data_IF_982763632848
#
_entry.id   IF_982763632848
#
_cell.length_a   1.000
_cell.length_b   1.000
_cell.length_c   1.000
_cell.angle_alpha   90.00
_cell.angle_beta   90.00
_cell.angle_gamma   90.00
#
_symmetry.space_group_name_H-M   'P 1'
#
loop_
_entity.id
_entity.type
_entity.pdbx_description
1 polymer ?
#
# COMPACT_ATOMS: atom_id res chain seq x y z
N UNK A 1 27.72 39.49 -10.67
CA UNK A 1 27.78 40.00 -9.54
C UNK A 1 26.45 40.38 -7.97
N UNK A 2 26.25 39.65 -7.43
CA UNK A 2 25.58 39.73 -6.46
C UNK A 2 24.88 38.76 -5.75
N UNK A 3 25.65 38.03 -5.27
CA UNK A 3 25.58 37.61 -3.30
C UNK A 3 24.43 36.79 -3.11
N UNK A 4 24.76 35.33 -2.70
CA UNK A 4 23.98 34.51 -2.09
C UNK A 4 23.71 34.79 -0.79
N UNK A 5 22.28 34.54 0.01
CA UNK A 5 22.82 34.25 1.39
C UNK A 5 21.50 33.31 1.77
N UNK A 6 21.93 32.10 2.38
CA UNK A 6 21.36 31.59 3.19
C UNK A 6 20.13 31.06 3.50
N UNK A 7 19.09 29.69 3.86
CA UNK A 7 18.58 29.00 4.28
C UNK A 7 17.30 28.53 3.91
N UNK A 8 16.63 27.42 3.99
CA UNK A 8 16.15 26.71 4.14
C UNK A 8 14.46 26.45 3.35
N UNK A 9 13.72 26.39 2.12
CA UNK A 9 12.62 26.02 1.34
C UNK A 9 12.84 25.07 1.11
N UNK A 10 12.21 23.84 1.25
CA UNK A 10 11.59 22.58 0.72
C UNK A 10 10.05 23.23 0.39
N UNK A 11 9.86 23.83 -0.84
CA UNK A 11 8.20 23.84 -1.37
C UNK A 11 7.89 22.93 -2.18
N UNK A 12 7.20 22.21 -1.34
CA UNK A 12 6.51 21.15 -2.35
C UNK A 12 5.41 21.29 -3.00
N UNK A 13 5.44 22.37 -3.85
CA UNK A 13 4.07 23.18 -4.29
C UNK A 13 3.62 22.54 -5.61
N UNK A 14 2.60 21.52 -5.95
CA UNK A 14 1.83 21.38 -7.37
C UNK A 14 1.87 20.28 -8.22
N UNK A 15 0.80 19.52 -8.16
CA UNK A 15 0.30 19.92 -9.28
C UNK A 15 -0.94 19.23 -9.45
N UNK A 16 -1.88 20.82 -9.64
CA UNK A 16 -3.10 21.61 -9.67
C UNK A 16 -3.44 21.30 -11.33
N UNK A 17 -4.59 20.60 -11.43
CA UNK A 17 -4.34 20.28 -12.71
C UNK A 17 -6.42 20.92 -12.74
N UNK A 18 -6.57 21.86 -13.40
CA UNK A 18 -8.05 22.63 -13.91
C UNK A 18 -7.41 23.53 -15.14
N UNK A 19 -6.86 23.00 -16.18
CA UNK A 19 -7.56 23.43 -17.85
C UNK A 19 -7.60 22.59 -18.44
N UNK A 20 -8.52 22.17 -19.27
CA UNK A 20 -9.28 21.94 -20.71
C UNK A 20 -8.03 20.64 -21.40
N UNK A 21 -9.18 19.49 -21.15
CA UNK A 21 -9.63 19.05 -22.43
C UNK A 21 -9.61 20.21 -23.94
N UNK A 22 -8.61 19.98 -24.15
CA UNK A 22 -8.47 20.69 -25.61
C UNK A 22 -8.29 19.56 -26.65
N UNK A 23 -9.29 18.63 -27.37
CA UNK A 23 -9.32 18.05 -28.05
C UNK A 23 -8.02 17.79 -29.37
N UNK A 24 -7.27 17.32 -29.57
CA UNK A 24 -6.67 17.03 -30.85
C UNK A 24 -5.35 16.15 -30.27
N UNK A 25 -5.72 14.76 -31.32
CA UNK A 25 -5.04 13.94 -31.27
C UNK A 25 -3.63 13.61 -30.26
N UNK A 26 -3.65 13.17 -29.09
CA UNK A 26 -2.78 11.99 -28.52
C UNK A 26 -3.04 10.29 -29.17
N UNK A 27 -2.34 9.99 -30.12
CA UNK A 27 -1.94 8.66 -29.96
C UNK A 27 -0.87 8.74 -28.95
N UNK A 28 -0.80 7.67 -28.07
CA UNK A 28 0.65 7.86 -27.50
C UNK A 28 1.99 7.45 -28.52
N UNK A 29 2.48 9.08 -28.34
CA UNK A 29 3.63 8.46 -28.85
C UNK A 29 4.91 7.65 -28.33
N UNK A 30 4.92 7.09 -28.48
CA UNK A 30 6.12 5.98 -28.17
C UNK A 30 7.44 6.32 -27.83
N UNK A 31 7.62 7.28 -28.38
CA UNK A 31 8.94 7.52 -28.62
C UNK A 31 8.81 8.48 -26.59
N UNK A 32 8.13 9.46 -26.58
CA UNK A 32 7.81 10.23 -25.50
C UNK A 32 7.77 9.41 -23.65
N UNK A 33 7.50 7.88 -23.98
CA UNK A 33 6.80 6.99 -23.07
C UNK A 33 8.89 6.35 -22.77
N UNK A 34 9.22 6.36 -23.70
CA UNK A 34 10.48 5.56 -23.93
C UNK A 34 11.40 6.39 -22.81
N UNK A 35 11.37 8.22 -23.68
CA UNK A 35 12.25 9.38 -22.99
C UNK A 35 11.73 9.05 -21.58
N UNK A 36 11.06 8.99 -20.83
CA UNK A 36 10.40 9.16 -19.57
C UNK A 36 10.78 7.48 -18.72
N UNK A 37 10.92 6.72 -19.49
CA UNK A 37 11.29 5.28 -18.55
C UNK A 37 12.87 5.29 -18.69
N UNK A 38 13.78 5.36 -19.81
CA UNK A 38 14.84 5.46 -19.65
C UNK A 38 15.90 5.97 -18.70
N UNK A 39 15.64 7.01 -17.70
CA UNK A 39 16.44 7.27 -16.59
C UNK A 39 15.85 6.47 -15.28
N UNK A 40 14.73 6.01 -15.29
CA UNK A 40 14.25 5.24 -14.08
C UNK A 40 14.26 3.65 -15.06
N UNK A 41 14.79 3.09 -16.00
CA UNK A 41 14.78 1.88 -15.99
C UNK A 41 15.33 0.36 -15.06
N UNK A 42 17.15 0.97 -14.92
CA UNK A 42 17.70 0.43 -13.89
C UNK A 42 17.32 0.28 -12.49
N UNK A 43 16.18 1.11 -12.20
CA UNK A 43 15.12 1.29 -10.96
C UNK A 43 13.98 0.46 -11.08
N UNK A 44 13.32 0.07 -12.19
CA UNK A 44 12.47 -0.05 -12.22
C UNK A 44 12.29 -1.82 -12.52
N UNK A 45 13.53 -2.19 -13.27
CA UNK A 45 13.69 -3.38 -13.70
C UNK A 45 13.88 -3.87 -13.25
N UNK A 46 15.05 -4.29 -12.38
CA UNK A 46 15.03 -5.11 -10.85
C UNK A 46 13.57 -4.98 -9.62
N UNK A 47 13.32 -3.45 -9.54
CA UNK A 47 11.88 -3.80 -8.27
C UNK A 47 11.08 -4.72 -9.48
N UNK A 48 10.68 -4.67 -10.80
CA UNK A 48 10.01 -5.62 -11.17
C UNK A 48 10.16 -7.15 -10.68
N UNK A 49 10.95 -7.46 -11.25
CA UNK A 49 11.74 -8.95 -10.34
C UNK A 49 10.98 -9.35 -9.11
N UNK A 50 11.77 -8.43 -8.19
CA UNK A 50 11.53 -8.08 -6.55
C UNK A 50 10.02 -8.35 -6.18
N UNK A 51 8.86 -7.55 -6.95
CA UNK A 51 7.64 -7.94 -7.16
C UNK A 51 6.96 -9.21 -7.33
N UNK A 52 7.37 -9.14 -8.39
CA UNK A 52 7.18 -10.86 -9.36
C UNK A 52 7.82 -11.96 -8.45
N UNK A 53 8.73 -11.52 -7.69
CA UNK A 53 9.41 -12.91 -7.02
C UNK A 53 8.53 -13.07 -5.66
N UNK A 54 8.62 -11.94 -4.40
CA UNK A 54 7.61 -12.20 -3.06
C UNK A 54 6.29 -12.33 -3.87
N UNK A 55 5.58 -11.67 -5.13
CA UNK A 55 4.22 -12.29 -4.81
C UNK A 55 3.63 -13.89 -5.39
N UNK A 56 4.77 -14.76 -6.25
CA UNK A 56 4.84 -15.49 -6.20
C UNK A 56 4.98 -16.72 -5.04
N UNK A 57 4.96 -15.90 -4.37
CA UNK A 57 5.38 -17.30 -2.85
C UNK A 57 3.76 -17.43 -1.82
N UNK A 58 3.33 -15.66 -2.65
CA UNK A 58 1.52 -15.68 -1.50
C UNK A 58 1.13 -16.62 -1.61
N UNK A 59 0.76 -17.75 -2.64
CA UNK A 59 -0.23 -18.48 -3.14
C UNK A 59 0.31 -19.82 -2.04
N UNK A 60 1.87 -20.22 -2.47
CA UNK A 60 1.93 -21.80 -1.82
C UNK A 60 2.48 -21.30 0.03
N UNK A 61 2.86 -20.59 0.37
CA UNK A 61 3.01 -19.81 1.92
C UNK A 61 1.97 -20.56 2.69
N UNK A 62 1.00 -20.66 2.38
CA UNK A 62 -0.64 -20.78 2.97
C UNK A 62 0.10 -22.32 3.61
N UNK A 63 0.16 -22.91 2.12
CA UNK A 63 -0.11 -24.33 1.94
C UNK A 63 1.39 -24.92 2.82
N UNK A 64 2.51 -24.59 2.75
CA UNK A 64 3.57 -24.39 3.43
C UNK A 64 3.58 -24.18 4.58
N UNK A 65 3.29 -23.14 5.40
CA UNK A 65 3.22 -22.85 6.96
C UNK A 65 2.39 -24.26 7.48
N UNK A 66 0.77 -23.94 6.27
CA UNK A 66 -0.04 -25.40 7.39
C UNK A 66 0.24 -26.52 7.31
N UNK A 67 1.19 -27.42 6.28
CA UNK A 67 1.62 -28.57 6.39
C UNK A 67 3.24 -28.43 7.18
N UNK A 68 3.42 -27.21 7.79
CA UNK A 68 4.41 -27.54 8.97
C UNK A 68 4.01 -27.54 10.11
N UNK A 69 3.06 -26.34 10.34
CA UNK A 69 2.55 -26.47 11.87
C UNK A 69 1.33 -27.22 12.47
N UNK A 70 0.90 -27.62 11.34
CA UNK A 70 -0.29 -28.72 11.68
C UNK A 70 -0.24 -29.39 10.94
N UNK A 71 0.28 -30.44 10.59
CA UNK A 71 0.47 -32.03 9.61
C UNK A 71 -1.23 -32.60 9.57
N UNK A 72 -1.71 -32.56 8.59
CA UNK A 72 -2.92 -33.56 8.70
C UNK A 72 -4.20 -32.92 8.91
N UNK A 73 -4.05 -31.93 9.45
CA UNK A 73 -5.04 -30.88 9.83
C UNK A 73 -5.93 -30.06 8.40
N UNK A 74 -6.72 -29.88 8.62
CA UNK A 74 -7.72 -29.08 7.71
C UNK A 74 -7.78 -28.00 8.32
N UNK A 75 -7.92 -27.20 9.87
CA UNK A 75 -7.92 -26.40 10.54
C UNK A 75 -6.36 -26.08 11.37
N UNK A 76 -5.49 -24.38 11.17
CA UNK A 76 -4.19 -24.53 11.44
C UNK A 76 -4.13 -23.11 12.53
N UNK A 77 -5.14 -23.14 13.76
CA UNK A 77 -5.54 -22.10 14.43
C UNK A 77 -3.95 -21.47 14.65
N UNK A 78 -2.66 -22.09 14.74
CA UNK A 78 -1.35 -21.68 14.76
C UNK A 78 -0.97 -20.77 14.00
N UNK A 79 -1.38 -21.05 12.51
CA UNK A 79 -0.51 -20.65 11.77
C UNK A 79 -1.50 -19.27 11.60
N UNK A 80 -2.77 -19.35 11.86
CA UNK A 80 -3.60 -17.46 11.76
C UNK A 80 -3.20 -16.91 12.96
N UNK A 81 -3.12 -17.47 14.15
CA UNK A 81 -2.48 -17.00 15.38
C UNK A 81 -1.25 -16.16 14.84
N UNK A 82 -0.29 -17.27 14.71
CA UNK A 82 1.18 -16.54 14.20
C UNK A 82 1.40 -14.87 13.51
N UNK A 83 0.20 -15.72 11.93
CA UNK A 83 0.35 -14.31 10.75
C UNK A 83 -0.13 -13.33 11.68
N UNK A 84 -1.25 -13.49 12.43
CA UNK A 84 -1.72 -11.98 13.00
C UNK A 84 -1.01 -11.73 14.06
N UNK A 85 -0.13 -12.22 14.91
CA UNK A 85 0.93 -11.73 15.73
C UNK A 85 1.69 -11.37 15.06
N UNK A 86 2.27 -11.58 13.51
CA UNK A 86 3.27 -10.51 12.77
C UNK A 86 3.06 -9.81 12.53
N UNK A 87 1.67 -9.56 11.88
CA UNK A 87 1.22 -8.34 10.99
C UNK A 87 1.10 -7.41 12.33
N UNK A 88 0.44 -7.59 13.43
CA UNK A 88 0.45 -6.75 14.57
C UNK A 88 1.52 -5.84 14.87
N UNK A 89 3.06 -7.09 15.01
CA UNK A 89 4.35 -6.38 15.45
C UNK A 89 4.43 -5.37 14.08
N UNK A 90 4.59 -6.26 12.93
CA UNK A 90 4.81 -5.48 11.67
C UNK A 90 4.45 -3.69 11.68
N UNK A 91 2.98 -3.66 12.14
CA UNK A 91 2.21 -2.63 12.06
C UNK A 91 2.17 -1.80 12.78
N UNK A 92 3.17 -2.23 14.29
CA UNK A 92 3.67 -1.41 15.08
C UNK A 92 4.78 -0.81 14.67
N UNK A 93 5.90 -1.23 14.18
CA UNK A 93 7.24 -1.04 13.60
C UNK A 93 7.21 -0.33 13.06
N UNK A 94 6.49 -0.07 12.02
CA UNK A 94 6.23 0.19 10.54
C UNK A 94 6.22 2.15 10.75
N UNK A 95 4.90 2.35 11.36
CA UNK A 95 4.93 3.64 11.78
C UNK A 95 6.30 4.33 12.32
N UNK A 96 7.05 3.80 12.83
CA UNK A 96 8.47 4.71 13.36
C UNK A 96 9.36 4.24 12.57
N UNK A 97 9.33 3.04 11.82
CA UNK A 97 10.72 2.63 10.97
C UNK A 97 10.51 3.58 9.48
N UNK A 98 9.14 3.19 8.96
CA UNK A 98 9.38 3.61 7.74
C UNK A 98 9.54 5.09 7.46
N UNK A 99 9.23 6.51 8.23
CA UNK A 99 9.83 7.45 7.74
C UNK A 99 11.14 7.57 8.24
N UNK A 100 11.92 7.35 9.37
CA UNK A 100 13.39 6.75 9.72
C UNK A 100 13.78 6.45 8.27
N UNK A 101 13.52 5.20 7.63
CA UNK A 101 14.44 4.79 6.66
C UNK A 101 14.13 6.02 5.29
N UNK A 102 13.29 6.64 5.17
CA UNK A 102 12.81 7.72 4.51
C UNK A 102 14.36 8.67 4.37
N UNK A 103 14.54 8.67 5.89
CA UNK A 103 15.23 10.53 6.27
C UNK A 103 16.27 9.87 5.90
N UNK A 104 16.89 8.17 6.41
CA UNK A 104 18.20 7.84 6.29
C UNK A 104 18.71 7.80 4.60
N UNK A 105 17.82 7.22 3.90
CA UNK A 105 17.69 7.55 2.31
C UNK A 105 18.03 9.24 2.02
N UNK A 106 17.92 9.96 2.45
CA UNK A 106 17.69 11.38 1.90
C UNK A 106 19.49 11.55 2.47
N UNK A 107 19.79 10.62 4.02
CA UNK A 107 20.92 11.54 4.11
C UNK A 107 22.18 10.74 3.90
N UNK A 108 21.78 9.20 3.88
CA UNK A 108 23.07 8.15 2.91
C UNK A 108 22.89 7.64 1.85
N UNK A 109 21.97 8.10 0.93
CA UNK A 109 21.92 7.72 -0.29
C UNK A 109 20.37 6.61 -0.42
N UNK A 110 20.00 7.13 -1.40
CA UNK A 110 18.65 6.43 -2.15
C UNK A 110 19.17 4.58 -2.69
N UNK A 111 20.25 4.74 -3.28
CA UNK A 111 21.19 3.42 -3.67
C UNK A 111 20.77 2.51 -2.74
N UNK A 112 21.47 2.89 -1.68
CA UNK A 112 22.17 1.75 -0.30
C UNK A 112 21.05 1.77 0.11
N UNK A 113 19.98 2.50 0.22
CA UNK A 113 18.52 1.90 1.10
C UNK A 113 17.63 1.10 0.35
N UNK A 114 17.87 1.26 -0.69
CA UNK A 114 16.88 0.11 -1.92
C UNK A 114 18.23 -1.45 -1.75
N UNK A 115 19.13 -1.22 -1.58
CA UNK A 115 19.89 -2.27 -1.62
C UNK A 115 19.67 -3.10 -0.62
N UNK A 116 19.54 -2.27 1.18
CA UNK A 116 19.16 -2.45 2.10
C UNK A 116 18.02 -3.51 2.26
N UNK A 117 17.07 -2.51 1.80
CA UNK A 117 15.68 -2.70 2.13
C UNK A 117 14.79 -4.52 1.27
N UNK A 118 15.73 -4.16 -0.14
CA UNK A 118 15.27 -5.26 -1.01
C UNK A 118 15.91 -6.59 -0.56
N UNK A 119 17.40 -6.53 0.31
CA UNK A 119 17.81 -7.91 -0.06
C UNK A 119 17.31 -8.96 1.31
N UNK A 120 16.62 -7.78 2.26
CA UNK A 120 16.23 -8.47 3.65
C UNK A 120 14.73 -9.09 3.47
N UNK A 121 14.40 -9.47 1.99
CA UNK A 121 13.44 -10.25 1.55
C UNK A 121 14.45 -11.31 1.49
N UNK A 122 15.52 -11.93 0.72
CA UNK A 122 16.03 -13.06 0.73
C UNK A 122 16.13 -14.37 1.93
N UNK A 123 16.82 -14.04 3.16
CA UNK A 123 16.45 -14.27 3.79
C UNK A 123 15.67 -15.51 4.55
N UNK A 124 14.79 -14.92 4.73
CA UNK A 124 12.84 -15.63 5.14
C UNK A 124 12.38 -16.58 3.89
N UNK A 125 12.73 -16.23 2.80
CA UNK A 125 12.51 -16.95 1.58
C UNK A 125 13.36 -18.38 1.43
N UNK A 126 14.82 -17.63 1.56
CA UNK A 126 16.01 -19.02 2.07
C UNK A 126 15.64 -20.06 3.00
N UNK A 127 15.24 -20.01 4.11
CA UNK A 127 14.99 -20.36 4.76
C UNK A 127 14.01 -21.59 4.93
N UNK A 128 13.02 -21.01 4.25
CA UNK A 128 11.56 -22.00 3.42
C UNK A 128 11.93 -22.73 2.36
N UNK A 129 13.34 -22.04 1.71
CA UNK A 129 13.98 -23.02 0.63
C UNK A 129 14.56 -24.28 0.77
N UNK A 130 15.32 -23.98 1.86
CA UNK A 130 16.53 -24.88 2.98
C UNK A 130 15.62 -26.17 3.18
N UNK A 131 14.44 -25.71 4.52
CA UNK A 131 13.59 -26.66 4.92
C UNK A 131 12.44 -26.16 5.34
N UNK A 132 11.47 -26.80 5.18
CA UNK A 132 9.93 -26.67 5.88
C UNK A 132 9.38 -27.09 6.53
N UNK A 133 10.19 -27.62 7.57
CA UNK A 133 9.91 -27.99 8.87
C UNK A 133 9.57 -26.94 9.69
N UNK A 134 8.37 -27.24 10.88
CA UNK A 134 8.24 -26.46 12.05
C UNK A 134 9.36 -25.61 12.75
N UNK A 135 10.44 -25.85 13.06
CA UNK A 135 11.61 -25.06 13.52
C UNK A 135 11.48 -23.89 12.26
N UNK A 136 12.02 -24.29 10.64
CA UNK A 136 12.17 -23.40 10.04
C UNK A 136 11.08 -22.23 9.47
N UNK A 137 9.71 -22.64 9.67
CA UNK A 137 8.84 -21.90 9.71
C UNK A 137 8.62 -21.25 10.29
N UNK A 138 8.80 -21.05 11.88
CA UNK A 138 8.64 -19.83 12.78
C UNK A 138 10.82 -19.19 13.02
N UNK A 139 11.74 -19.88 12.18
CA UNK A 139 12.68 -19.10 11.71
C UNK A 139 12.12 -17.70 10.64
N UNK A 140 11.26 -18.14 10.13
CA UNK A 140 10.88 -17.74 8.41
C UNK A 140 9.84 -16.28 9.59
N UNK A 141 9.12 -16.87 10.26
CA UNK A 141 8.64 -15.85 10.88
C UNK A 141 8.90 -14.79 11.45
N UNK A 142 10.00 -14.78 11.97
CA UNK A 142 10.91 -14.17 12.61
C UNK A 142 11.81 -13.07 11.81
N UNK A 143 12.32 -14.07 10.70
CA UNK A 143 13.44 -13.14 9.72
C UNK A 143 11.73 -12.47 8.91
N UNK A 144 10.81 -12.89 8.82
CA UNK A 144 10.09 -12.15 7.49
C UNK A 144 9.19 -11.20 8.12
N UNK A 145 9.19 -10.99 9.70
CA UNK A 145 9.17 -9.70 10.32
C UNK A 145 9.74 -8.77 10.53
N UNK A 146 11.09 -9.21 10.95
CA UNK A 146 12.24 -7.71 10.81
C UNK A 146 12.21 -7.78 9.04
N UNK A 147 12.57 -8.47 8.23
CA UNK A 147 12.01 -7.80 7.05
C UNK A 147 11.24 -6.67 6.62
N UNK A 148 9.51 -7.41 6.81
CA UNK A 148 8.62 -6.31 6.87
C UNK A 148 8.89 -5.03 7.75
N UNK A 149 9.37 -5.00 8.36
CA UNK A 149 9.34 -3.59 9.43
C UNK A 149 10.71 -3.42 8.47
N UNK A 150 11.24 -3.26 7.57
CA UNK A 150 12.38 -2.77 7.26
C UNK A 150 12.25 -2.67 5.81
N UNK A 151 11.34 -3.23 4.67
CA UNK A 151 11.19 -3.06 3.30
C UNK A 151 9.85 -2.92 2.89
N UNK A 152 8.47 -3.34 3.70
CA UNK A 152 7.48 -3.06 3.66
C UNK A 152 6.67 -1.60 3.64
N UNK A 153 6.78 -1.23 2.33
CA UNK A 153 6.00 0.62 2.45
C UNK A 153 7.63 1.27 1.99
N UNK A 154 8.96 0.67 2.70
CA UNK A 154 9.75 1.82 2.02
C UNK A 154 10.49 1.40 0.93
N UNK A 155 10.25 0.01 0.03
CA UNK A 155 10.83 -0.01 -1.01
C UNK A 155 10.10 1.17 -1.86
N UNK A 156 8.78 1.26 -1.37
CA UNK A 156 8.27 1.99 -2.39
C UNK A 156 8.18 3.59 -2.48
N UNK A 157 8.46 3.65 -1.66
CA UNK A 157 8.77 5.24 -0.97
C UNK A 157 10.10 6.12 -1.32
N UNK A 158 10.96 4.71 -1.22
CA UNK A 158 12.46 5.43 -1.40
C UNK A 158 12.39 5.43 -3.12
N UNK A 159 11.36 4.14 -3.74
CA UNK A 159 11.79 4.27 -5.64
C UNK A 159 11.04 5.84 -6.12
N UNK A 160 9.86 5.72 -5.01
CA UNK A 160 9.51 6.88 -5.69
C UNK A 160 10.24 8.11 -6.06
N UNK A 161 10.75 8.37 -4.47
CA UNK A 161 12.11 9.18 -4.31
C UNK A 161 13.03 9.53 -4.97
N UNK A 162 13.42 7.86 -5.62
CA UNK A 162 14.76 7.94 -6.41
C UNK A 162 13.66 9.03 -7.77
N UNK A 163 12.94 8.48 -8.43
CA UNK A 163 12.05 8.87 -9.80
C UNK A 163 11.86 10.36 -9.07
N UNK A 164 11.61 10.93 -8.25
CA UNK A 164 11.19 12.38 -8.32
C UNK A 164 12.58 12.92 -8.47
N UNK A 165 14.17 12.51 -7.90
CA UNK A 165 15.17 13.09 -8.62
C UNK A 165 16.00 13.21 -9.77
N UNK A 166 15.58 12.07 -10.31
CA UNK A 166 15.50 11.67 -11.93
C UNK A 166 15.18 12.77 -12.92
N UNK A 167 13.86 12.57 -12.34
CA UNK A 167 12.04 13.16 -13.85
C UNK A 167 12.21 14.29 -13.24
N UNK A 168 12.20 15.47 -14.42
CA UNK A 168 11.79 16.62 -14.24
C UNK A 168 10.52 16.86 -13.92
N UNK A 169 9.57 18.18 -13.04
CA UNK A 169 9.00 18.08 -12.58
C UNK A 169 7.66 18.22 -13.06
N UNK A 170 7.44 18.10 -14.46
CA UNK A 170 6.07 18.28 -15.26
C UNK A 170 5.85 17.02 -15.40
N UNK A 171 6.87 16.18 -15.00
CA UNK A 171 6.13 14.10 -15.76
C UNK A 171 6.57 13.31 -14.56
N UNK A 172 6.66 14.04 -13.56
CA UNK A 172 6.83 13.08 -12.48
C UNK A 172 5.28 12.46 -11.84
N UNK A 173 4.40 13.19 -12.42
CA UNK A 173 3.28 12.16 -11.89
C UNK A 173 3.32 11.13 -13.19
N UNK A 174 3.51 10.80 -14.27
CA UNK A 174 3.37 10.18 -15.37
C UNK A 174 4.76 9.39 -14.74
N UNK A 175 5.65 9.54 -14.02
CA UNK A 175 6.84 8.27 -13.87
C UNK A 175 6.28 7.79 -12.58
N UNK A 176 5.23 8.19 -11.46
CA UNK A 176 4.66 7.57 -10.22
C UNK A 176 3.89 6.78 -10.76
N UNK A 177 3.21 7.22 -11.64
CA UNK A 177 2.09 6.25 -12.65
C UNK A 177 2.63 4.87 -12.70
N UNK A 178 3.65 4.95 -13.19
CA UNK A 178 4.58 4.03 -14.22
C UNK A 178 4.85 3.21 -13.20
N UNK A 179 5.40 3.58 -11.85
CA UNK A 179 6.29 2.94 -11.27
C UNK A 179 4.50 1.63 -10.44
N UNK A 180 3.92 2.51 -10.22
CA UNK A 180 2.48 1.64 -9.28
C UNK A 180 2.10 0.70 -10.39
N UNK A 181 2.10 1.28 -11.62
CA UNK A 181 1.40 0.10 -12.40
C UNK A 181 2.11 -0.90 -12.83
N UNK A 182 3.31 -1.10 -12.90
CA UNK A 182 4.15 -1.87 -13.19
C UNK A 182 4.48 -2.59 -12.03
N UNK A 183 4.27 -2.21 -10.43
CA UNK A 183 3.96 -3.44 -9.81
C UNK A 183 2.69 -4.01 -9.45
N UNK A 184 1.60 -3.66 -10.04
CA UNK A 184 0.37 -4.34 -10.49
C UNK A 184 1.10 -5.37 -11.58
N UNK A 185 1.57 -5.02 -12.32
CA UNK A 185 1.47 -5.77 -13.60
C UNK A 185 2.52 -6.90 -13.46
N UNK A 186 3.37 -6.66 -12.17
CA UNK A 186 4.33 -7.25 -11.65
C UNK A 186 3.85 -8.72 -10.46
N UNK A 187 2.72 -8.10 -10.11
CA UNK A 187 1.88 -9.25 -8.98
C UNK A 187 0.94 -9.78 -10.29
N UNK A 188 0.61 -9.80 -11.12
CA UNK A 188 -0.19 -10.14 -12.18
C UNK A 188 0.98 -11.51 -12.68
N UNK A 189 2.09 -11.12 -12.68
CA UNK A 189 3.19 -11.82 -13.64
C UNK A 189 3.63 -12.85 -12.42
N UNK A 190 3.65 -12.47 -11.24
CA UNK A 190 4.19 -13.26 -9.70
C UNK A 190 3.06 -14.38 -9.76
N UNK A 191 1.52 -13.85 -10.09
CA UNK A 191 0.43 -15.23 -9.81
C UNK A 191 0.68 -15.94 -10.81
N UNK A 192 0.90 -15.40 -12.09
CA UNK A 192 0.81 -16.41 -13.19
C UNK A 192 2.10 -17.24 -12.75
N UNK A 193 3.14 -17.03 -12.28
CA UNK A 193 4.11 -17.70 -12.23
C UNK A 193 4.22 -18.85 -11.20
N UNK A 194 3.48 -18.29 -10.13
CA UNK A 194 2.57 -19.69 -9.16
C UNK A 194 1.87 -20.27 -9.92
N UNK A 195 0.78 -20.13 -10.32
CA UNK A 195 0.30 -21.02 -11.17
C UNK A 195 1.17 -22.26 -11.50
N UNK A 196 1.76 -21.71 -12.71
CA UNK A 196 2.72 -22.57 -13.12
C UNK A 196 3.74 -23.81 -13.20
N UNK A 197 4.36 -22.71 -11.98
CA UNK A 197 5.85 -23.59 -11.44
C UNK A 197 5.05 -24.71 -10.35
N UNK A 198 5.66 -26.33 -10.04
CA UNK A 198 5.67 -26.74 -9.32
C UNK A 198 6.11 -26.29 -7.97
N UNK A 199 5.14 -26.80 -6.92
CA UNK A 199 5.38 -26.08 -5.28
C UNK A 199 7.12 -26.23 -5.09
N UNK A 200 7.34 -27.16 -4.86
CA UNK A 200 9.05 -27.38 -4.81
C UNK A 200 10.03 -26.40 -5.34
N UNK A 201 9.77 -25.85 -6.58
CA UNK A 201 10.51 -25.25 -7.17
C UNK A 201 10.14 -23.56 -7.27
N UNK A 202 9.15 -22.99 -6.22
CA UNK A 202 8.86 -22.18 -6.45
C UNK A 202 9.70 -20.95 -5.43
N UNK A 203 9.91 -21.33 -4.29
CA UNK A 203 10.80 -20.99 -3.05
C UNK A 203 12.11 -20.57 -4.06
N UNK A 204 13.04 -21.31 -4.73
CA UNK A 204 14.20 -21.73 -5.30
C UNK A 204 14.50 -20.63 -6.44
N UNK A 205 13.03 -20.25 -7.04
CA UNK A 205 12.99 -19.41 -8.08
C UNK A 205 12.67 -17.79 -7.81
N UNK A 206 12.12 -17.74 -6.41
CA UNK A 206 11.90 -16.68 -6.02
C UNK A 206 13.06 -15.99 -5.10
N UNK A 207 13.91 -16.75 -4.39
CA UNK A 207 15.64 -16.66 -4.36
C UNK A 207 16.10 -16.03 -5.16
N UNK A 208 16.50 -16.78 -6.14
CA UNK A 208 17.24 -16.86 -7.44
C UNK A 208 16.43 -14.92 -7.89
N UNK A 209 15.21 -14.83 -8.30
CA UNK A 209 15.20 -13.68 -8.55
C UNK A 209 15.51 -12.34 -7.41
N UNK A 210 15.22 -13.20 -6.44
CA UNK A 210 15.04 -11.64 -5.52
C UNK A 210 16.83 -11.54 -5.24
N UNK A 211 17.79 -12.24 -5.50
CA UNK A 211 19.42 -12.49 -5.29
C UNK A 211 19.55 -11.66 -6.53
N UNK A 212 19.09 -11.28 -7.56
CA UNK A 212 19.09 -10.37 -9.19
C UNK A 212 19.45 -9.48 -8.70
N UNK A 213 18.00 -8.97 -8.02
CA UNK A 213 17.68 -7.82 -7.81
C UNK A 213 18.48 -6.55 -7.08
N UNK A 214 19.16 -6.92 -5.95
CA UNK A 214 19.82 -5.87 -5.68
C UNK A 214 21.39 -6.18 -6.46
N UNK A 215 21.70 -7.71 -6.09
CA UNK A 215 23.23 -7.68 -7.29
C UNK A 215 22.84 -6.59 -8.69
N UNK A 216 22.34 -6.24 -9.18
CA UNK A 216 21.35 -6.19 -10.32
C UNK A 216 21.35 -4.09 -9.88
N UNK A 217 20.89 -4.00 -9.22
CA UNK A 217 21.03 -2.42 -8.66
C UNK A 217 22.59 -2.38 -8.06
N UNK A 218 23.11 -3.10 -7.53
CA UNK A 218 24.42 -2.92 -7.30
C UNK A 218 25.30 -2.47 -8.29
N UNK A 219 24.97 -2.96 -9.37
CA UNK A 219 26.06 -2.82 -10.31
C UNK A 219 25.68 -1.60 -11.53
N UNK A 220 24.00 -1.20 -11.23
CA UNK A 220 23.43 -0.35 -12.79
C UNK A 220 23.06 0.08 -12.06
N UNK A 221 22.16 0.59 -10.98
CA UNK A 221 21.29 1.73 -10.39
C UNK A 221 22.59 2.86 -10.17
N UNK A 222 22.72 3.72 -10.47
CA UNK A 222 23.34 5.40 -10.52
C UNK A 222 22.82 5.71 -8.49
N UNK A 223 23.51 6.28 -7.95
CA UNK A 223 23.05 6.87 -6.79
C UNK A 223 23.04 8.75 -7.12
N UNK A 224 21.62 8.91 -6.65
CA UNK A 224 21.00 10.32 -7.00
C UNK A 224 21.77 11.59 -5.83
N UNK A 225 21.72 10.81 -4.34
CA UNK A 225 22.09 11.79 -3.41
C UNK A 225 23.57 11.76 -3.50
N UNK A 226 24.15 13.55 -3.75
CA UNK A 226 25.21 13.59 -3.52
C UNK A 226 25.74 13.76 -1.61
N UNK A 227 26.25 13.20 -1.82
CA UNK A 227 26.82 12.79 0.06
C UNK A 227 27.64 14.33 0.13
N UNK A 228 27.19 15.24 1.17
CA UNK A 228 28.07 16.23 1.83
C UNK A 228 28.76 15.85 2.07
N UNK A 229 30.35 16.79 1.65
CA UNK A 229 31.15 16.15 2.93
C UNK A 229 31.42 16.16 4.12
N UNK A 230 31.51 15.02 4.67
CA UNK A 230 31.04 14.43 6.57
C UNK A 230 31.17 15.83 7.14
N UNK A 231 30.14 16.30 7.62
CA UNK A 231 30.28 17.51 8.80
C UNK A 231 30.31 16.54 10.32
N UNK A 232 31.70 16.46 10.13
CA UNK A 232 31.84 15.78 12.07
C UNK A 232 31.43 16.68 12.86
N UNK A 233 29.92 15.34 13.01
CA UNK A 233 29.05 16.14 14.40
C UNK A 233 28.79 14.64 15.32
N UNK A 234 29.87 14.92 16.04
CA UNK A 234 29.53 14.35 17.34
C UNK A 234 28.72 14.86 17.94
N UNK A 235 27.28 13.94 18.09
CA UNK A 235 25.86 14.33 19.14
C UNK A 235 25.66 12.83 19.01
N UNK A 236 25.56 12.70 20.57
CA UNK A 236 24.89 11.31 21.15
C UNK A 236 23.82 10.58 19.69
N UNK A 237 23.69 9.75 19.17
CA UNK A 237 22.45 9.08 18.24
C UNK A 237 21.26 9.56 18.59
N UNK A 238 21.07 9.24 19.62
CA UNK A 238 19.90 9.39 20.78
C UNK A 238 19.84 10.74 20.76
N UNK A 239 20.42 11.69 20.89
CA UNK A 239 19.88 13.50 21.15
C UNK A 239 19.38 13.62 20.04
N UNK A 240 19.57 13.36 18.77
CA UNK A 240 19.58 13.01 17.22
C UNK A 240 17.98 12.37 16.90
N UNK A 241 17.78 11.27 17.89
CA UNK A 241 16.67 10.68 17.44
C UNK A 241 15.76 11.50 18.19
N UNK A 242 15.62 11.68 19.88
CA UNK A 242 14.72 12.33 20.44
C UNK A 242 14.55 13.51 20.13
N UNK A 243 15.61 14.30 19.67
CA UNK A 243 14.90 15.70 18.60
C UNK A 243 14.07 15.27 17.77
N UNK A 244 13.99 14.21 16.87
CA UNK A 244 13.31 13.57 15.61
C UNK A 244 11.81 13.62 16.19
N UNK A 245 12.24 12.64 17.32
CA UNK A 245 10.66 12.49 17.87
C UNK A 245 9.62 13.43 18.09
N UNK A 246 10.74 14.08 19.04
CA UNK A 246 9.71 15.60 19.48
C UNK A 246 9.32 16.30 18.32
N UNK A 247 9.74 16.56 17.47
CA UNK A 247 9.64 16.95 15.75
C UNK A 247 7.96 16.78 15.44
N UNK A 248 8.43 15.81 15.59
CA UNK A 248 7.62 14.43 14.55
C UNK A 248 5.93 14.53 15.72
N UNK A 249 5.91 14.53 16.90
CA UNK A 249 5.22 14.63 17.96
C UNK A 249 4.38 16.18 17.71
N UNK A 250 5.22 16.90 17.84
CA UNK A 250 4.80 18.56 17.23
C UNK A 250 3.99 18.40 15.60
N UNK A 251 4.57 17.52 14.75
CA UNK A 251 3.94 17.73 13.60
C UNK A 251 3.00 17.19 13.50
N UNK A 252 2.38 16.07 14.39
CA UNK A 252 1.19 14.96 14.40
C UNK A 252 0.18 15.55 15.14
N UNK A 253 0.54 16.40 15.75
CA UNK A 253 -0.38 17.32 16.88
C UNK A 253 -0.71 18.20 15.89
N UNK A 254 -0.15 19.00 15.45
CA UNK A 254 -0.94 20.04 14.35
C UNK A 254 -1.54 19.69 13.04
N UNK A 255 -0.89 18.37 12.50
CA UNK A 255 -1.90 17.64 11.75
C UNK A 255 -3.33 17.15 12.40
N UNK A 256 -3.00 16.63 13.52
CA UNK A 256 -4.75 16.48 14.43
C UNK A 256 -5.47 17.51 14.13
N UNK A 257 -4.79 18.48 14.81
CA UNK A 257 -5.58 20.09 14.74
C UNK A 257 -6.30 20.20 13.45
N UNK A 258 -5.52 20.04 12.34
CA UNK A 258 -6.17 20.64 10.54
C UNK A 258 -7.27 19.38 10.38
N UNK A 259 -7.00 18.10 10.81
CA UNK A 259 -8.07 17.05 10.42
C UNK A 259 -9.43 17.03 11.32
N UNK A 260 -9.10 17.45 12.39
CA UNK A 260 -10.17 18.06 13.77
C UNK A 260 -10.80 18.97 13.10
N UNK A 261 -10.42 20.42 13.07
CA UNK A 261 -11.19 20.94 12.21
C UNK A 261 -12.04 21.21 11.25
N UNK A 262 -12.03 20.26 10.64
CA UNK A 262 -12.59 20.29 9.14
C UNK A 262 -13.30 18.78 9.56
N UNK A 263 -14.93 18.79 9.19
CA UNK A 263 -15.75 18.13 8.79
C UNK A 263 -15.91 16.74 8.29
N UNK A 264 -15.21 17.35 7.31
CA UNK A 264 -14.99 16.10 5.63
C UNK A 264 -13.85 15.67 6.19
N UNK A 265 -12.47 15.96 6.98
CA UNK A 265 -11.26 15.57 7.13
C UNK A 265 -11.62 14.26 8.41
N UNK A 266 -12.18 15.11 9.58
CA UNK A 266 -12.62 14.22 10.41
C UNK A 266 -13.63 13.31 10.13
N UNK A 267 -14.27 13.47 9.09
CA UNK A 267 -15.42 11.85 8.33
C UNK A 267 -14.79 11.24 7.56
N UNK A 268 -13.31 11.52 6.88
CA UNK A 268 -12.80 10.82 6.31
C UNK A 268 -11.97 10.28 6.88
N UNK A 269 -11.06 10.43 7.73
CA UNK A 269 -10.71 10.04 9.40
C UNK A 269 -11.27 8.75 9.53
N UNK A 270 -12.87 8.88 10.32
CA UNK A 270 -13.07 7.91 10.17
C UNK A 270 -13.42 6.45 9.52
N UNK A 271 -13.77 7.20 8.26
CA UNK A 271 -14.37 5.75 7.00
C UNK A 271 -12.73 5.35 6.96
N UNK A 272 -11.64 5.86 6.68
CA UNK A 272 -10.40 5.19 6.96
C UNK A 272 -10.16 4.46 7.96
N UNK A 273 -10.65 4.40 9.19
CA UNK A 273 -10.21 3.81 10.19
C UNK A 273 -10.85 2.83 10.23
N UNK A 274 -12.45 3.00 9.91
CA UNK A 274 -13.56 1.51 10.37
C UNK A 274 -13.11 0.40 8.53
N UNK A 275 -12.55 1.39 7.35
CA UNK A 275 -12.54 0.27 5.96
C UNK A 275 -11.24 -0.25 6.44
N UNK A 276 -10.24 0.21 6.96
CA UNK A 276 -8.74 -0.32 7.03
C UNK A 276 -9.28 -1.46 8.25
N UNK A 277 -10.00 -0.97 9.33
CA UNK A 277 -10.23 -2.38 9.81
C UNK A 277 -10.70 -3.47 9.91
N UNK A 278 -11.62 -3.67 8.71
CA UNK A 278 -12.37 -4.55 8.51
C UNK A 278 -11.36 -5.14 7.01
N UNK A 279 -10.97 -3.99 6.52
CA UNK A 279 -10.26 -4.95 5.00
C UNK A 279 -8.56 -5.47 5.48
N UNK A 280 -7.98 -5.00 6.53
CA UNK A 280 -6.47 -5.70 6.95
C UNK A 280 -6.91 -6.89 7.81
N UNK A 281 -8.49 -6.71 7.99
CA UNK A 281 -8.59 -8.14 8.81
C UNK A 281 -8.99 -9.57 8.24
N UNK A 282 -10.06 -9.07 6.76
CA UNK A 282 -10.25 -9.89 5.66
C UNK A 282 -8.58 -10.86 5.65
N UNK A 283 -7.56 -9.57 4.90
CA UNK A 283 -6.28 -9.68 4.22
C UNK A 283 -6.10 -10.87 5.05
N UNK A 284 -5.95 -10.69 6.27
CA UNK A 284 -5.05 -11.81 7.05
C UNK A 284 -5.10 -13.19 7.25
N UNK A 285 -6.48 -13.17 7.44
CA UNK A 285 -7.51 -14.31 7.66
C UNK A 285 -8.05 -15.26 6.35
N UNK A 286 -8.14 -14.59 5.83
CA UNK A 286 -8.96 -14.60 4.17
C UNK A 286 -8.25 -16.54 3.92
N UNK A 287 -7.12 -16.29 3.33
CA UNK A 287 -6.91 -17.41 2.65
C UNK A 287 -6.34 -18.76 3.79
N UNK A 288 -6.10 -18.81 4.73
CA UNK A 288 -6.02 -19.83 5.89
C UNK A 288 -8.30 -20.12 6.23
N UNK A 289 -9.21 -19.05 6.29
CA UNK A 289 -10.06 -19.51 5.29
C UNK A 289 -10.66 -20.08 4.91
N UNK A 290 -10.48 -19.95 3.99
CA UNK A 290 -10.53 -20.98 2.64
C UNK A 290 -9.77 -21.89 2.64
N UNK A 291 -8.50 -22.17 2.49
CA UNK A 291 -8.08 -23.23 2.94
C UNK A 291 -8.98 -24.51 3.78
N UNK A 292 -9.47 -23.85 4.83
CA UNK A 292 -9.92 -24.39 6.39
C UNK A 292 -11.33 -24.95 5.55
N UNK A 293 -12.17 -23.77 4.73
CA UNK A 293 -13.29 -24.09 4.98
C UNK A 293 -13.49 -24.94 3.41
N UNK A 294 -12.47 -24.66 1.80
CA UNK A 294 -12.88 -25.32 1.31
C UNK A 294 -11.82 -26.18 0.47
N UNK A 295 -10.71 -26.65 1.26
CA UNK A 295 -9.30 -26.95 0.97
C UNK A 295 -8.65 -26.39 0.05
N UNK A 296 -9.04 -25.19 -0.39
CA UNK A 296 -7.80 -24.43 -1.38
C UNK A 296 -6.22 -24.52 -0.86
N UNK A 297 -5.52 -24.72 -2.38
CA UNK A 297 -4.38 -24.39 -2.26
C UNK A 297 -3.59 -23.84 -2.97
N UNK A 298 -2.45 -23.44 -3.00
CA UNK A 298 -1.98 -22.89 -4.26
C UNK A 298 -2.91 -22.22 -5.67
N UNK A 299 -2.90 -23.04 -6.12
CA UNK A 299 -3.61 -22.66 -7.91
C UNK A 299 -4.85 -21.76 -7.45
N UNK A 300 -5.67 -22.06 -6.29
CA UNK A 300 -6.96 -21.51 -6.58
C UNK A 300 -6.83 -20.34 -5.62
N UNK A 301 -5.80 -19.79 -4.64
CA UNK A 301 -5.45 -18.89 -4.33
C UNK A 301 -4.50 -17.75 -5.32
N UNK A 302 -3.56 -18.21 -6.45
CA UNK A 302 -2.91 -17.51 -7.54
C UNK A 302 -3.69 -17.03 -8.13
N UNK A 303 -5.05 -18.18 -8.81
CA UNK A 303 -6.22 -17.61 -9.75
C UNK A 303 -7.00 -16.49 -9.33
N UNK A 304 -7.25 -16.54 -7.83
CA UNK A 304 -8.16 -14.85 -6.98
C UNK A 304 -7.43 -14.00 -7.22
N UNK A 305 -5.92 -14.42 -7.04
CA UNK A 305 -5.08 -13.21 -6.85
C UNK A 305 -5.14 -12.60 -8.28
N UNK A 306 -4.80 -13.52 -9.17
CA UNK A 306 -4.51 -13.16 -11.07
C UNK A 306 -6.10 -11.86 -11.14
N UNK A 307 -7.15 -12.65 -10.76
CA UNK A 307 -8.40 -12.01 -10.90
C UNK A 307 -8.11 -10.77 -10.25
N UNK A 308 -7.96 -10.84 -8.99
CA UNK A 308 -8.47 -9.22 -8.56
C UNK A 308 -7.07 -8.32 -9.22
N UNK A 309 -6.04 -8.87 -9.39
CA UNK A 309 -5.05 -7.88 -9.74
C UNK A 309 -5.38 -7.15 -11.41
N UNK A 310 -5.56 -8.10 -12.23
CA UNK A 310 -6.04 -7.88 -13.79
C UNK A 310 -7.33 -6.50 -13.03
N UNK A 311 -8.23 -7.15 -12.33
CA UNK A 311 -9.35 -6.13 -12.34
C UNK A 311 -8.72 -5.00 -11.83
N UNK A 312 -8.25 -4.64 -10.59
CA UNK A 312 -7.35 -3.54 -10.36
C UNK A 312 -6.73 -2.73 -11.30
N UNK A 313 -6.07 -3.54 -12.25
CA UNK A 313 -5.58 -2.59 -13.15
C UNK A 313 -6.54 -1.95 -14.16
N UNK A 314 -7.16 -2.95 -14.33
CA UNK A 314 -8.88 -2.64 -15.13
C UNK A 314 -9.32 -1.41 -14.30
N UNK A 315 -9.76 -1.10 -13.36
CA UNK A 315 -10.51 -0.50 -12.82
C UNK A 315 -9.94 1.35 -12.37
N UNK A 316 -8.35 1.10 -12.05
CA UNK A 316 -7.62 1.74 -11.85
C UNK A 316 -7.51 2.85 -13.32
N UNK A 317 -7.23 2.35 -14.23
CA UNK A 317 -6.67 2.62 -15.91
C UNK A 317 -8.17 3.34 -16.30
N UNK A 318 -8.80 2.62 -16.25
CA UNK A 318 -10.11 3.25 -17.01
C UNK A 318 -11.68 3.51 -16.55
N UNK A 319 -11.91 2.42 -15.81
CA UNK A 319 -13.35 2.53 -14.52
C UNK A 319 -13.58 3.94 -13.95
N UNK A 320 -11.99 4.15 -13.07
CA UNK A 320 -11.96 5.53 -12.30
C UNK A 320 -11.79 6.66 -13.18
N UNK A 321 -11.22 6.81 -14.32
CA UNK A 321 -10.93 7.98 -15.17
C UNK A 321 -11.93 8.10 -15.66
N UNK A 322 -12.42 7.50 -16.07
CA UNK A 322 -14.39 7.59 -17.05
C UNK A 322 -15.44 8.00 -15.66
N UNK A 323 -15.51 7.07 -14.83
CA UNK A 323 -16.58 7.57 -14.06
C UNK A 323 -16.35 8.51 -12.67
N UNK A 324 -15.48 9.24 -12.70
CA UNK A 324 -14.63 10.27 -12.14
C UNK A 324 -15.30 11.95 -12.40
N UNK A 325 -15.91 11.89 -13.49
CA UNK A 325 -16.13 13.15 -13.92
C UNK A 325 -18.05 13.29 -14.17
N UNK A 326 -18.23 11.82 -14.08
CA UNK A 326 -19.77 11.97 -13.83
C UNK A 326 -20.41 12.02 -12.89
N UNK A 327 -19.93 10.82 -11.64
CA UNK A 327 -20.71 11.17 -10.35
C UNK A 327 -19.85 11.50 -8.93
N UNK A 328 -18.15 12.09 -9.48
CA UNK A 328 -17.62 12.34 -8.35
C UNK A 328 -17.25 11.21 -7.20
N UNK A 329 -16.07 11.84 -6.98
CA UNK A 329 -15.14 10.95 -5.75
C UNK A 329 -16.09 10.74 -4.23
N UNK A 330 -16.87 11.33 -3.78
CA UNK A 330 -17.88 10.84 -2.99
C UNK A 330 -18.64 9.27 -3.48
N UNK A 331 -19.45 9.33 -4.44
CA UNK A 331 -20.19 8.44 -5.21
C UNK A 331 -19.44 7.41 -5.19
N UNK A 332 -18.16 7.42 -5.97
CA UNK A 332 -17.50 6.35 -6.27
C UNK A 332 -17.00 5.55 -4.97
N UNK A 333 -16.63 6.37 -3.73
CA UNK A 333 -15.77 6.24 -2.17
C UNK A 333 -17.22 5.01 -1.50
N UNK A 334 -18.81 5.77 -1.93
CA UNK A 334 -19.67 5.36 -1.08
C UNK A 334 -19.71 3.66 -2.21
N UNK A 335 -19.76 3.71 -3.11
CA UNK A 335 -19.75 2.59 -4.14
C UNK A 335 -18.98 1.49 -3.93
N UNK A 336 -17.76 1.78 -3.77
CA UNK A 336 -16.56 0.86 -3.72
C UNK A 336 -16.72 0.35 -1.95
N UNK A 337 -16.75 1.04 -1.02
CA UNK A 337 -17.41 0.68 -0.14
C UNK A 337 -18.47 -0.09 0.28
N UNK A 338 -19.65 -0.15 -0.55
CA UNK A 338 -20.34 -0.90 -0.54
C UNK A 338 -20.01 -2.79 -1.23
N UNK A 339 -19.26 -2.52 -2.26
CA UNK A 339 -18.67 -3.48 -2.82
C UNK A 339 -17.69 -4.53 -1.78
N UNK A 340 -17.04 -3.51 -1.03
CA UNK A 340 -16.03 -3.79 -0.03
C UNK A 340 -17.12 -5.01 0.72
N UNK A 341 -18.50 -4.11 1.50
CA UNK A 341 -19.02 -5.05 2.42
C UNK A 341 -19.82 -6.37 1.85
N UNK A 342 -19.91 -6.51 0.45
CA UNK A 342 -20.35 -7.79 -0.64
C UNK A 342 -19.40 -8.27 -0.32
N UNK A 343 -18.67 -7.76 -0.45
CA UNK A 343 -16.87 -8.47 -1.00
C UNK A 343 -17.04 -9.45 0.39
N UNK A 344 -17.13 -8.50 1.51
CA UNK A 344 -16.81 -9.42 2.85
C UNK A 344 -17.88 -10.30 3.23
N UNK A 345 -19.18 -10.45 2.71
CA UNK A 345 -20.10 -10.84 3.42
C UNK A 345 -20.34 -12.23 2.29
N UNK A 346 -19.72 -12.35 1.08
CA UNK A 346 -19.87 -13.10 0.07
C UNK A 346 -18.77 -14.18 0.73
N UNK A 347 -17.60 -13.62 1.26
CA UNK A 347 -16.19 -14.75 1.99
C UNK A 347 -16.90 -15.14 2.74
N UNK A 348 -17.76 -14.35 3.88
CA UNK A 348 -17.99 -15.05 5.51
C UNK A 348 -19.03 -15.72 5.28
N UNK A 349 -19.58 -15.87 4.37
CA UNK A 349 -21.04 -16.41 4.07
C UNK A 349 -20.97 -17.52 3.10
N UNK A 350 -19.61 -17.68 2.57
CA UNK A 350 -19.37 -18.43 1.19
C UNK A 350 -19.99 -20.10 1.23
N UNK A 351 -21.29 -20.67 0.69
CA UNK A 351 -21.70 -21.72 0.73
C UNK A 351 -20.88 -22.98 -0.21
N UNK A 352 -20.54 -22.33 -1.01
CA UNK A 352 -19.85 -23.33 -2.19
C UNK A 352 -18.51 -22.51 -2.72
N UNK A 353 -17.47 -23.62 -2.92
CA UNK A 353 -16.45 -23.20 -3.65
C UNK A 353 -15.74 -22.22 -4.83
N UNK A 354 -16.91 -22.18 -5.49
CA UNK A 354 -16.95 -20.92 -6.38
C UNK A 354 -17.21 -19.37 -5.98
N UNK A 355 -17.79 -19.40 -4.46
CA UNK A 355 -18.36 -17.98 -4.23
C UNK A 355 -17.40 -17.18 -3.96
N UNK A 356 -15.61 -17.83 -3.28
CA UNK A 356 -15.00 -16.78 -3.23
C UNK A 356 -14.46 -16.42 -4.86
N UNK A 357 -14.64 -16.66 -6.02
CA UNK A 357 -14.71 -16.52 -7.23
C UNK A 357 -14.92 -15.28 -7.34
N UNK A 358 -16.81 -15.42 -7.43
CA UNK A 358 -17.54 -14.48 -7.45
C UNK A 358 -17.22 -13.35 -6.73
N UNK A 359 -16.63 -13.39 -5.63
CA UNK A 359 -16.79 -12.03 -4.58
C UNK A 359 -15.36 -11.10 -5.19
N UNK A 360 -14.47 -11.96 -5.85
CA UNK A 360 -13.23 -11.20 -6.55
C UNK A 360 -13.82 -10.06 -7.35
N UNK A 361 -14.70 -10.20 -7.85
CA UNK A 361 -15.44 -9.48 -8.93
C UNK A 361 -15.93 -7.95 -8.33
N UNK A 362 -16.23 -8.21 -7.12
CA UNK A 362 -16.75 -6.61 -6.30
C UNK A 362 -14.81 -6.28 -6.06
N UNK A 363 -14.24 -7.05 -5.93
CA UNK A 363 -12.62 -6.34 -5.47
C UNK A 363 -12.20 -5.60 -6.76
N UNK A 364 -12.38 -5.53 -7.55
CA UNK A 364 -12.09 -4.62 -9.05
C UNK A 364 -12.48 -3.34 -8.22
N UNK A 365 -13.87 -2.97 -7.87
CA UNK A 365 -14.31 -1.55 -7.38
C UNK A 365 -13.68 -1.37 -6.23
N UNK A 366 -13.71 -2.19 -5.30
CA UNK A 366 -13.54 -2.01 -4.04
C UNK A 366 -11.70 -0.94 -3.75
N UNK A 367 -10.73 -1.53 -5.40
CA UNK A 367 -9.44 -1.23 -5.59
C UNK A 367 -10.10 0.23 -5.20
N UNK A 368 -10.91 1.14 -5.63
CA UNK A 368 -11.37 2.28 -5.85
C UNK A 368 -11.54 2.96 -4.36
N UNK A 369 -11.56 2.45 -3.56
CA UNK A 369 -11.66 2.98 -2.40
C UNK A 369 -10.41 4.14 -1.66
N UNK A 370 -9.23 3.71 -2.02
CA UNK A 370 -7.92 4.57 -1.63
C UNK A 370 -7.63 5.50 -2.87
N UNK A 371 -7.90 5.45 -3.93
CA UNK A 371 -8.13 6.74 -4.44
C UNK A 371 -8.90 7.76 -4.61
N UNK A 372 -10.11 7.44 -4.19
CA UNK A 372 -11.76 8.23 -3.86
C UNK A 372 -10.85 8.80 -2.80
N UNK A 373 -10.51 7.92 -1.34
CA UNK A 373 -9.95 8.60 -0.19
C UNK A 373 -9.59 9.73 -0.19
N UNK A 374 -7.52 10.01 -1.58
CA UNK A 374 -6.86 10.84 -1.41
C UNK A 374 -7.58 11.99 -2.17
N UNK A 375 -8.39 12.08 -2.91
CA UNK A 375 -9.01 12.88 -3.92
C UNK A 375 -9.87 13.63 -3.02
N UNK A 376 -10.74 12.79 -2.28
CA UNK A 376 -11.28 13.62 -1.04
C UNK A 376 -10.22 14.80 -0.04
N UNK A 377 -9.74 13.93 0.65
CA UNK A 377 -8.90 14.74 1.24
C UNK A 377 -7.52 15.64 0.43
N UNK A 378 -7.45 15.64 -0.48
CA UNK A 378 -6.78 16.36 -1.04
C UNK A 378 -7.72 17.85 -1.77
N UNK A 379 -9.18 17.53 -1.59
CA UNK A 379 -9.90 18.64 -1.71
C UNK A 379 -10.28 19.34 -0.28
N UNK A 380 -10.38 18.68 0.80
CA UNK A 380 -10.67 19.16 1.92
C UNK A 380 -9.35 19.72 2.48
N UNK A 381 -8.34 20.18 2.25
CA UNK A 381 -7.15 20.89 2.74
C UNK A 381 -6.47 21.45 1.84
N UNK A 382 -5.92 22.82 2.17
CA UNK A 382 -4.96 23.60 1.96
C UNK A 382 -3.59 23.28 1.29
N UNK A 383 -3.60 23.15 -0.08
CA UNK A 383 -1.79 22.82 -0.62
C UNK A 383 -0.87 22.49 0.57
N UNK A 384 -1.07 22.85 1.56
CA UNK A 384 0.38 23.38 2.86
C UNK A 384 -0.25 22.44 3.70
N UNK A 385 -1.06 22.06 3.98
CA UNK A 385 -1.47 21.13 4.94
C UNK A 385 -2.00 19.57 4.38
N UNK A 386 -2.10 19.40 3.00
CA UNK A 386 -2.34 18.40 2.75
C UNK A 386 -1.35 17.00 2.82
N UNK A 387 -0.21 17.20 2.64
CA UNK A 387 1.17 16.19 3.16
C UNK A 387 0.58 16.24 4.45
N UNK A 388 0.43 16.74 5.30
CA UNK A 388 -0.32 16.91 7.32
C UNK A 388 -1.55 15.96 7.05
N UNK A 389 -2.47 16.33 6.34
CA UNK A 389 -3.68 15.54 6.63
C UNK A 389 -3.62 13.98 6.16
N UNK A 390 -2.91 13.86 5.02
CA UNK A 390 -2.71 12.40 4.38
C UNK A 390 -1.43 11.39 5.63
N UNK A 391 -0.60 12.50 6.49
CA UNK A 391 0.32 11.28 7.25
C UNK A 391 -0.46 11.23 8.34
N UNK A 392 -1.33 12.38 8.61
CA UNK A 392 -2.22 11.78 10.10
C UNK A 392 -3.16 10.46 9.77
N UNK A 393 -4.24 10.54 8.24
CA UNK A 393 -5.38 9.63 8.59
C UNK A 393 -4.19 8.27 8.12
N UNK A 394 -3.09 8.38 7.41
CA UNK A 394 -1.95 6.92 6.88
C UNK A 394 -1.85 6.49 8.84
N UNK A 395 -1.73 7.09 9.71
CA UNK A 395 -1.38 7.14 11.05
C UNK A 395 -2.84 6.03 11.45
N UNK A 396 -3.59 6.66 11.25
CA UNK A 396 -4.93 5.89 11.85
C UNK A 396 -5.44 4.77 11.23
N UNK A 397 -4.92 4.85 9.85
CA UNK A 397 -4.87 3.32 9.05
C UNK A 397 -4.04 2.60 9.47
N UNK A 398 -3.19 2.92 9.98
CA UNK A 398 -2.12 2.32 10.61
C UNK A 398 -2.75 1.34 12.29
N UNK A 399 -2.98 2.41 12.71
CA UNK A 399 -3.47 1.74 13.93
C UNK A 399 -5.19 1.07 13.82
N UNK A 400 -5.88 0.83 12.94
CA UNK A 400 -6.46 -0.14 12.68
C UNK A 400 -5.80 -1.41 12.00
N UNK A 401 -5.39 -1.11 10.88
CA UNK A 401 -4.32 -2.30 10.98
C UNK A 401 -3.66 -3.08 11.88
N UNK A 402 -3.37 -2.40 12.81
CA UNK A 402 -2.49 -2.82 13.86
C UNK A 402 -3.99 -3.72 15.11
N UNK A 403 -4.86 -2.92 15.01
CA UNK A 403 -5.95 -3.34 16.36
C UNK A 403 -6.80 -4.50 15.09
N UNK A 404 -6.47 -5.01 13.83
CA UNK A 404 -7.50 -5.62 13.22
C UNK A 404 -7.32 -7.06 13.35
N UNK A 405 -6.23 -7.68 13.15
CA UNK A 405 -5.93 -8.82 13.52
C UNK A 405 -5.62 -9.51 14.91
N UNK A 406 -5.50 -8.67 16.04
CA UNK A 406 -5.80 -8.91 17.21
C UNK A 406 -7.11 -9.38 17.49
N UNK A 407 -7.94 -9.01 16.49
CA UNK A 407 -9.82 -9.35 17.02
C UNK A 407 -10.14 -10.14 15.56
N UNK A 408 -9.41 -10.03 14.65
CA UNK A 408 -10.05 -11.06 13.40
C UNK A 408 -8.78 -12.49 13.66
N UNK A 409 -7.88 -12.53 13.95
CA UNK A 409 -7.47 -14.02 14.11
C UNK A 409 -7.97 -14.63 15.34
N UNK A 410 -7.75 -14.38 16.64
CA UNK A 410 -8.74 -15.34 17.19
C UNK A 410 -10.01 -15.27 17.35
N UNK A 411 -10.95 -14.65 16.05
CA UNK A 411 -12.36 -15.31 16.38
C UNK A 411 -12.27 -15.95 15.22
N UNK A 412 -11.24 -16.11 14.16
CA UNK A 412 -11.02 -16.77 13.04
C UNK A 412 -11.23 -18.25 13.44
N UNK A 413 -9.81 -18.43 14.17
CA UNK A 413 -9.61 -19.70 15.02
C UNK A 413 -10.50 -19.99 15.74
N UNK A 414 -11.43 -19.17 16.67
CA UNK A 414 -12.32 -20.03 17.59
C UNK A 414 -13.75 -20.63 16.43
N UNK A 415 -14.37 -19.73 15.24
CA UNK A 415 -14.95 -20.51 14.75
C UNK A 415 -14.45 -21.35 13.51
N UNK A 416 -13.14 -21.63 13.81
CA UNK A 416 -12.94 -22.91 12.60
C UNK A 416 -12.70 -23.78 13.50
N UNK A 417 -12.86 -23.49 14.66
CA UNK A 417 -12.31 -25.02 15.88
C UNK A 417 -13.83 -25.56 15.94
N UNK A 418 -13.96 -26.93 16.71
CA UNK A 418 -15.24 -27.71 16.70
C UNK A 418 -15.90 -26.74 17.99
N UNK A 419 -15.57 -26.04 19.03
CA UNK A 419 -15.76 -25.15 19.84
C UNK A 419 -16.81 -24.01 19.20
N UNK A 420 -17.24 -23.83 18.35
CA UNK A 420 -18.01 -22.96 17.26
C UNK A 420 -18.86 -22.56 18.20
N UNK A 421 -19.69 -21.76 18.53
CA UNK A 421 -20.99 -21.38 18.95
C UNK A 421 -22.15 -21.71 18.20
N UNK A 422 -22.02 -21.42 17.12
CA UNK A 422 -23.00 -21.53 15.75
C UNK A 422 -21.96 -21.99 14.58
N UNK A 423 -22.89 -23.02 13.30
CA UNK A 423 -22.07 -23.28 12.28
C UNK A 423 -21.37 -21.80 11.25
N UNK A 424 -20.85 -21.00 11.50
CA UNK A 424 -20.45 -19.84 10.41
C UNK A 424 -19.04 -20.17 10.78
N UNK A 425 -18.11 -20.75 9.77
CA UNK A 425 -16.42 -20.42 10.08
C UNK A 425 -15.91 -19.46 9.29
N UNK A 426 -16.97 -18.36 8.80
CA UNK A 426 -15.97 -16.95 7.97
C UNK A 426 -17.03 -15.75 8.78
N UNK A 427 -17.36 -16.22 10.31
CA UNK A 427 -17.96 -15.44 10.84
C UNK A 427 -16.58 -14.00 11.26
N UNK A 428 -15.74 -14.39 11.21
CA UNK A 428 -14.77 -13.44 11.47
C UNK A 428 -15.27 -11.80 10.20
N UNK A 429 -14.81 -12.47 8.97
CA UNK A 429 -15.00 -11.85 7.82
C UNK A 429 -16.57 -11.05 7.93
N UNK A 430 -17.55 -11.56 8.31
CA UNK A 430 -19.22 -11.23 8.56
C UNK A 430 -18.30 -9.96 9.64
N UNK A 431 -17.97 -10.29 10.18
CA UNK A 431 -17.39 -8.87 11.86
C UNK A 431 -16.91 -8.23 11.28
N UNK A 432 -15.74 -8.46 10.03
CA UNK A 432 -15.03 -6.89 9.22
C UNK A 432 -16.11 -6.18 8.43
N UNK A 433 -17.18 -6.78 8.55
CA UNK A 433 -18.47 -6.26 7.26
C UNK A 433 -18.79 -5.14 7.70
N UNK A 434 -19.32 -5.51 9.30
CA UNK A 434 -19.51 -4.76 10.11
C UNK A 434 -19.11 -2.97 10.20
N UNK A 435 -18.05 -3.52 10.34
CA UNK A 435 -16.71 -2.14 10.37
C UNK A 435 -16.69 -1.46 8.89
N UNK A 436 -17.24 -2.03 7.83
CA UNK A 436 -16.87 -1.33 6.49
C UNK A 436 -18.42 -1.13 6.31
N UNK A 437 -19.78 -1.56 7.40
CA UNK A 437 -21.16 -0.83 7.23
C UNK A 437 -21.06 0.73 7.35
N UNK A 438 -19.87 0.30 8.94
CA UNK A 438 -19.89 1.91 9.68
C UNK A 438 -19.26 2.96 8.62
N UNK A 439 -18.23 2.60 8.21
CA UNK A 439 -17.46 3.23 7.21
C UNK A 439 -18.03 3.54 6.42
N UNK A 440 -19.55 3.03 5.56
CA UNK A 440 -20.17 3.63 4.68
C UNK A 440 -20.88 4.61 5.12
N UNK A 441 -21.15 4.31 6.57
CA UNK A 441 -22.52 5.02 6.73
C UNK A 441 -21.83 6.46 7.40
N UNK A 442 -20.39 6.81 8.09
CA UNK A 442 -19.76 7.69 7.92
C UNK A 442 -19.90 8.13 6.31
N UNK A 443 -19.35 7.40 5.51
CA UNK A 443 -19.02 8.24 4.56
C UNK A 443 -20.28 8.50 3.61
N UNK A 444 -21.34 8.49 3.83
CA UNK A 444 -22.57 8.84 3.25
C UNK A 444 -22.71 10.38 3.99
N UNK A 445 -22.44 10.39 5.21
CA UNK A 445 -22.71 11.94 6.34
C UNK A 445 -21.36 12.55 5.75
N UNK A 446 -20.69 12.29 4.72
CA UNK A 446 -19.75 13.34 4.50
C UNK A 446 -20.48 14.82 3.50
N UNK A 447 -20.45 15.62 4.74
CA UNK A 447 -20.91 17.17 3.68
C UNK A 447 -20.11 17.58 2.33
N UNK A 448 -20.89 17.24 0.82
CA UNK A 448 -20.04 17.76 0.04
C UNK A 448 -19.81 19.17 0.26
N UNK A 449 -18.44 19.10 0.35
CA UNK A 449 -17.66 20.91 0.13
C UNK A 449 -18.24 21.35 -1.38
N UNK A 450 -19.15 22.54 -0.84
CA UNK A 450 -19.31 23.17 -1.92
C UNK A 450 -17.96 23.75 -2.38
N UNK A 451 -18.00 23.67 -3.86
CA UNK A 451 -16.78 24.65 -4.31
C UNK A 451 -17.10 25.81 -4.19
N UNK A 452 -15.93 26.57 -3.23
CA UNK A 452 -15.77 27.82 -3.12
C UNK A 452 -15.50 28.89 -4.39
N UNK A 453 -16.74 29.31 -5.20
CA UNK A 453 -16.09 30.21 -6.12
C UNK A 453 -15.91 31.20 -5.24
N UNK A 454 -14.68 31.45 -4.65
CA UNK A 454 -13.95 32.44 -5.01
C UNK A 454 -12.37 32.66 -4.86
N UNK A 455 -12.36 32.53 -6.50
CA UNK A 455 -11.02 33.16 -7.31
C UNK A 455 -11.73 33.58 -8.96
N UNK A 456 -12.44 34.88 -8.67
CA UNK A 456 -13.18 35.03 -9.87
C UNK A 456 -12.98 37.19 -9.44
N UNK A 457 -12.32 37.43 -8.51
CA UNK A 457 -12.16 39.15 -7.86
C UNK A 457 -10.98 39.02 -7.83
N UNK A 458 -10.43 40.07 -8.62
CA UNK A 458 -9.16 40.60 -9.60
C UNK A 458 -9.37 40.83 -11.18
N UNK A 459 -9.25 41.60 -11.39
CA UNK A 459 -9.27 43.07 -11.18
C UNK A 459 -10.07 44.00 -12.56
N UNK A 460 -11.16 44.77 -11.81
CA UNK A 460 -12.26 45.90 -12.79
C UNK A 460 -10.64 46.92 -12.96
N UNK A 461 -10.16 46.54 -14.45
CA UNK A 461 -9.23 48.06 -15.02
C UNK A 461 -10.19 49.35 -14.24
N UNK A 462 -9.76 50.70 -13.49
CA UNK A 462 -10.20 51.83 -13.58
C UNK A 462 -10.06 52.32 -15.42
N UNK A 463 -10.87 52.49 -15.61
CA UNK A 463 -11.13 53.28 -16.30
C UNK A 463 -10.65 54.72 -16.32
N UNK A 464 -9.24 55.50 -16.94
CA UNK A 464 -8.98 56.78 -16.42
C UNK A 464 -9.84 57.39 -17.59
N UNK A 465 -10.39 58.26 -17.45
CA UNK A 465 -11.27 59.33 -17.74
C UNK A 465 -10.20 60.31 -17.65
N UNK A 466 -10.51 61.58 -18.75
CA UNK A 466 -9.83 62.58 -18.65
C UNK A 466 -8.47 62.88 -20.04
N UNK A 467 -8.72 63.24 -20.95
CA UNK A 467 -8.39 64.44 -21.88
C UNK A 467 -9.06 64.16 -23.88
#
# INVERSE_FOLDING_TARGET
MRVCSKGPRCSIELLQNDELFGGSDMAPNSTGVWELMRPMLHLLLPLCVHWVAEEMTVSVLVDVVTEALCPGESTCTEAIYINGLQQTIVGVFKMAILPLLGQLADEHGRKPMLLLTTSTSIFPFAILAWNQSKGFVYAYYVLRTISYILSQGSIFCIAVAYAADVVDGGRRAAAFSWITGLSSASHVLGNLLALFLPEKYIFVVSIALLIICPVYMQFFLVETVKLAPERNQDSACLAKMIKVLHKRYKSMRDAATIVFSSPTLRGISLVSFFYELGTSGITYVLWYYLKAAFGYGKNQFSEILMMVEIGSIVSQMLVLPLINPLVGEKIILCIALLASIAYALFNGLAWASWVPYMSALFKVVVVLVTPSTYAIISKASSSTNQGKAQGFIAGVESIASLLSPLVMSPLTSWFLSDSAPFNCKGFSLVCASISMVIALCCACMLKPEAISSHHSEVIEAPLLGDS
#
